data_IF_651226208188
#
_entry.id   IF_651226208188
#
_cell.length_a   1.000
_cell.length_b   1.000
_cell.length_c   1.000
_cell.angle_alpha   90.00
_cell.angle_beta   90.00
_cell.angle_gamma   90.00
#
_symmetry.space_group_name_H-M   'P 1'
#
loop_
_entity.id
_entity.type
_entity.pdbx_description
1 polymer ?
#
# COMPACT_ATOMS: atom_id res chain seq x y z
N UNK A 1 -11.78 -12.08 -11.74
CA UNK A 1 -12.63 -11.73 -13.10
C UNK A 1 -12.78 -10.26 -12.98
N UNK A 2 -13.69 -9.53 -13.89
CA UNK A 2 -13.62 -8.28 -14.27
C UNK A 2 -13.89 -7.15 -12.62
N UNK A 3 -15.20 -8.07 -11.99
CA UNK A 3 -15.93 -7.53 -10.89
C UNK A 3 -15.12 -7.97 -9.60
N UNK A 4 -14.16 -8.91 -9.77
CA UNK A 4 -13.18 -8.51 -8.55
C UNK A 4 -11.75 -7.24 -8.75
N UNK A 5 -11.45 -7.13 -9.98
CA UNK A 5 -10.83 -6.07 -10.53
C UNK A 5 -11.41 -4.92 -9.80
N UNK A 6 -13.08 -4.29 -10.57
CA UNK A 6 -13.17 -3.19 -10.49
C UNK A 6 -13.12 -3.07 -8.54
N UNK A 7 -14.16 -4.06 -7.75
CA UNK A 7 -14.08 -3.85 -6.29
C UNK A 7 -12.61 -3.42 -5.46
N UNK A 8 -11.72 -4.51 -6.34
CA UNK A 8 -10.34 -3.75 -5.54
C UNK A 8 -9.41 -2.58 -6.07
N UNK A 9 -10.10 -2.32 -6.98
CA UNK A 9 -9.83 -0.88 -7.18
C UNK A 9 -10.19 0.32 -7.08
N UNK A 10 -11.79 0.07 -6.55
CA UNK A 10 -12.58 1.58 -6.04
C UNK A 10 -11.82 1.13 -4.31
N UNK A 11 -11.34 -0.15 -3.40
CA UNK A 11 -11.30 -0.45 -2.55
C UNK A 11 -9.99 0.68 -2.40
N UNK A 12 -9.05 0.57 -3.55
CA UNK A 12 -7.68 1.15 -2.90
C UNK A 12 -7.59 2.58 -3.33
N UNK A 13 -8.68 3.24 -3.66
CA UNK A 13 -9.22 4.59 -3.91
C UNK A 13 -9.40 5.08 -2.82
N UNK A 14 -10.50 4.23 -1.83
CA UNK A 14 -11.02 4.53 -0.58
C UNK A 14 -9.94 4.54 0.52
N UNK A 15 -8.44 3.61 0.41
CA UNK A 15 -7.70 3.46 1.34
C UNK A 15 -6.52 4.85 0.90
N UNK A 16 -7.11 5.43 -0.12
CA UNK A 16 -6.03 6.54 -0.39
C UNK A 16 -6.38 8.02 0.12
N UNK A 17 -7.53 7.44 0.92
CA UNK A 17 -8.59 8.75 1.42
C UNK A 17 -7.89 8.32 2.45
N UNK A 18 -7.89 7.09 3.69
CA UNK A 18 -7.55 6.92 4.47
C UNK A 18 -5.55 7.00 5.29
N UNK A 19 -5.08 7.34 3.83
CA UNK A 19 -3.78 6.85 3.71
C UNK A 19 -3.27 7.96 2.70
N UNK A 20 -3.13 9.00 2.63
CA UNK A 20 -2.99 9.60 1.46
C UNK A 20 -1.16 9.66 0.76
N UNK A 21 -0.75 9.36 2.18
CA UNK A 21 1.12 9.50 2.05
C UNK A 21 1.70 7.82 1.26
N UNK A 22 0.78 7.42 1.17
CA UNK A 22 1.18 5.72 0.08
C UNK A 22 0.94 5.96 -1.31
N UNK A 23 -0.44 6.62 -2.05
CA UNK A 23 -0.32 6.81 -2.90
C UNK A 23 -1.58 5.35 -3.79
N UNK A 24 -2.28 4.96 -2.77
CA UNK A 24 -2.76 3.67 -2.92
C UNK A 24 -3.78 3.77 -4.42
N UNK A 25 -4.61 5.02 -4.87
CA UNK A 25 -5.17 5.42 -6.38
C UNK A 25 -4.47 4.90 -7.28
N UNK A 26 -3.13 5.04 -7.41
CA UNK A 26 -1.97 5.28 -8.59
C UNK A 26 -1.71 4.13 -8.70
N UNK A 27 -1.23 3.18 -7.83
CA UNK A 27 -0.64 1.85 -7.99
C UNK A 27 -1.58 0.37 -7.10
N UNK A 28 -2.89 1.27 -6.92
CA UNK A 28 -3.32 0.13 -5.95
C UNK A 28 -2.80 -1.18 -5.39
N UNK A 29 -2.20 -0.71 -4.09
CA UNK A 29 -1.19 -1.37 -3.68
C UNK A 29 -0.30 -2.58 -4.21
N UNK A 30 0.68 -2.30 -5.33
CA UNK A 30 1.53 -2.80 -6.02
C UNK A 30 3.28 -1.78 -5.32
N UNK A 31 4.01 -2.79 -5.20
CA UNK A 31 5.17 -2.51 -4.73
C UNK A 31 5.94 -1.60 -5.57
N UNK A 32 5.25 -0.41 -6.23
CA UNK A 32 6.05 0.51 -6.91
C UNK A 32 6.97 1.35 -6.18
N UNK A 33 7.87 2.40 -6.86
CA UNK A 33 9.13 2.71 -5.96
C UNK A 33 8.42 4.12 -5.16
N UNK A 34 7.29 4.55 -5.78
CA UNK A 34 6.99 5.50 -4.42
C UNK A 34 6.23 4.94 -3.30
N UNK A 35 5.61 3.43 -3.66
CA UNK A 35 5.01 3.36 -2.36
C UNK A 35 5.99 2.50 -1.30
N UNK A 36 6.92 1.79 -2.28
CA UNK A 36 8.36 1.57 -1.02
C UNK A 36 8.97 2.54 -0.62
N UNK A 37 9.46 4.16 -1.04
CA UNK A 37 9.55 5.06 -0.43
C UNK A 37 8.48 6.04 0.62
N UNK A 38 7.49 5.46 0.34
CA UNK A 38 6.28 5.85 1.14
C UNK A 38 6.27 5.17 2.55
N UNK A 39 6.50 3.70 2.11
CA UNK A 39 7.10 2.90 3.23
C UNK A 39 7.78 2.99 3.97
N UNK A 40 9.16 3.43 3.79
CA UNK A 40 10.13 3.58 3.97
C UNK A 40 10.20 4.74 4.86
N UNK A 41 9.18 5.57 4.39
CA UNK A 41 9.16 7.55 5.26
C UNK A 41 8.21 6.81 6.20
N UNK A 42 7.03 6.41 6.10
CA UNK A 42 5.88 6.64 7.41
C UNK A 42 5.63 5.26 8.12
N UNK A 43 6.67 3.73 7.54
CA UNK A 43 6.10 2.69 8.32
C UNK A 43 5.45 2.03 7.50
N UNK A 44 4.74 1.14 7.61
CA UNK A 44 3.39 0.26 7.06
C UNK A 44 2.58 0.35 7.37
N UNK A 45 1.23 0.58 6.93
CA UNK A 45 -0.29 1.12 7.45
C UNK A 45 -0.75 -0.20 7.70
N UNK A 46 -1.82 -0.30 8.39
CA UNK A 46 -2.78 -1.41 8.82
C UNK A 46 -2.96 -2.33 7.75
N UNK A 47 -2.99 -1.53 6.79
CA UNK A 47 -3.92 -2.65 5.36
C UNK A 47 -2.54 -3.19 4.57
N UNK A 48 -1.44 -2.62 5.26
CA UNK A 48 -0.36 -3.69 4.72
C UNK A 48 -0.05 -5.12 4.98
N UNK A 49 -0.09 -6.35 4.41
CA UNK A 49 -0.04 -7.37 4.12
C UNK A 49 1.47 -7.58 4.99
N UNK A 50 1.85 -7.69 6.44
CA UNK A 50 3.46 -7.88 6.91
C UNK A 50 4.13 -9.07 6.69
N UNK A 51 3.33 -10.11 5.90
CA UNK A 51 3.71 -10.97 5.71
C UNK A 51 4.61 -11.21 4.12
N UNK A 52 4.69 -9.85 3.55
CA UNK A 52 5.29 -9.85 1.99
C UNK A 52 6.60 -9.35 2.65
N UNK A 53 7.56 -9.78 1.53
CA UNK A 53 8.98 -9.10 1.59
C UNK A 53 9.30 -7.41 1.79
N UNK A 54 8.43 -6.38 0.83
CA UNK A 54 8.86 -5.63 0.93
C UNK A 54 8.90 -4.53 2.65
N UNK A 55 7.40 -5.14 3.17
CA UNK A 55 7.04 -5.32 4.22
C UNK A 55 7.40 -5.71 5.54
N UNK A 56 7.97 -6.87 5.08
CA UNK A 56 8.84 -7.84 6.29
C UNK A 56 10.14 -7.31 6.54
N UNK A 57 10.92 -7.16 5.51
CA UNK A 57 11.97 -6.67 5.70
C UNK A 57 12.29 -5.19 5.78
N UNK A 58 11.41 -4.70 6.28
CA UNK A 58 11.62 -2.62 6.88
C UNK A 58 12.19 -2.52 8.13
N UNK A 59 13.29 -1.84 8.32
CA UNK A 59 13.56 -2.09 9.53
C UNK A 59 13.11 -0.73 9.52
N UNK A 60 12.25 -0.86 10.51
CA UNK A 60 11.36 0.40 11.40
C UNK A 60 12.31 0.73 12.17
N UNK A 61 12.73 1.95 12.46
CA UNK A 61 13.54 2.59 12.88
C UNK A 61 12.50 2.72 14.52
N UNK A 62 12.96 1.64 15.03
CA UNK A 62 12.32 1.84 16.79
C UNK A 62 13.46 2.18 17.48
#
# INVERSE_FOLDING_TARGET
SVVAKVTRDSLMEYYHELYPEYGFKNHKGYATREHLTALERYGPSPIHRQSFSPVSNLKLPF
#
